data_IF_022409206887
#
_entry.id   IF_022409206887
#
_cell.length_a   1.000
_cell.length_b   1.000
_cell.length_c   1.000
_cell.angle_alpha   90.00
_cell.angle_beta   90.00
_cell.angle_gamma   90.00
#
_symmetry.space_group_name_H-M   'P 1'
#
loop_
_entity.id
_entity.type
_entity.pdbx_description
1 polymer ?
#
# COMPACT_ATOMS: atom_id res chain seq x y z
N UNK A 1 8.96 52.45 37.05
CA UNK A 1 10.28 52.43 37.28
C UNK A 1 10.61 51.01 37.70
N UNK A 2 11.28 50.29 37.31
CA UNK A 2 12.44 49.93 37.34
C UNK A 2 12.60 48.61 36.46
N UNK A 3 13.94 48.03 36.01
CA UNK A 3 14.23 46.61 35.51
C UNK A 3 14.83 46.96 33.97
N UNK A 4 16.24 47.55 33.96
CA UNK A 4 17.34 47.63 33.33
C UNK A 4 18.08 45.68 33.62
N UNK A 5 17.94 45.55 32.54
CA UNK A 5 19.48 44.26 32.50
C UNK A 5 19.86 43.57 31.15
N UNK A 6 20.14 44.17 29.45
CA UNK A 6 20.79 43.58 28.51
C UNK A 6 21.61 42.18 29.16
N UNK A 7 21.66 41.54 28.30
CA UNK A 7 22.69 40.35 28.08
C UNK A 7 22.84 39.88 26.74
N UNK A 8 23.39 40.30 25.61
CA UNK A 8 23.75 39.85 24.77
C UNK A 8 24.99 39.04 24.67
N UNK A 9 25.23 37.58 24.23
CA UNK A 9 25.93 36.65 24.58
C UNK A 9 26.05 36.20 23.45
N UNK A 10 27.58 36.82 22.51
CA UNK A 10 28.11 35.74 21.14
C UNK A 10 28.62 34.47 21.16
N UNK A 11 28.49 33.85 20.37
CA UNK A 11 28.51 32.53 20.59
C UNK A 11 29.88 32.75 19.14
N UNK A 12 31.40 32.04 19.86
CA UNK A 12 32.45 32.04 19.26
C UNK A 12 32.46 30.05 18.88
N UNK A 13 33.05 30.11 17.82
CA UNK A 13 33.99 28.77 17.20
C UNK A 13 33.74 27.95 18.03
N UNK A 14 33.38 26.62 16.70
CA UNK A 14 34.00 25.24 17.11
C UNK A 14 35.14 24.95 16.03
N UNK A 15 35.74 24.86 16.59
CA UNK A 15 36.99 24.46 15.58
C UNK A 15 37.04 22.83 15.75
N UNK A 16 37.21 22.24 14.00
CA UNK A 16 37.24 20.61 13.80
C UNK A 16 38.27 20.14 14.15
N UNK A 17 38.57 18.71 15.03
CA UNK A 17 39.57 18.33 15.21
C UNK A 17 39.81 16.92 14.33
N UNK A 18 40.73 17.32 13.59
CA UNK A 18 40.89 16.07 12.69
C UNK A 18 41.85 14.71 13.65
N UNK A 19 40.92 13.62 12.97
CA UNK A 19 41.53 12.40 14.26
C UNK A 19 42.72 11.54 13.06
N UNK A 20 43.74 11.69 13.88
CA UNK A 20 45.16 10.75 13.43
C UNK A 20 45.01 9.81 13.11
N UNK A 21 45.47 8.61 11.86
CA UNK A 21 45.23 7.28 12.56
C UNK A 21 46.66 6.59 12.12
N UNK A 22 46.76 6.52 13.35
CA UNK A 22 48.43 6.04 13.43
C UNK A 22 48.35 4.26 13.42
N UNK A 23 48.95 3.76 12.31
CA UNK A 23 49.39 2.56 12.04
C UNK A 23 50.06 1.69 12.78
N UNK A 24 49.37 0.40 13.71
CA UNK A 24 50.67 -0.30 14.77
C UNK A 24 49.70 -1.96 13.58
N UNK A 25 50.75 -2.63 13.30
CA UNK A 25 50.43 -4.07 13.25
C UNK A 25 50.87 -4.94 14.68
N UNK A 26 49.98 -5.68 14.28
CA UNK A 26 49.97 -6.85 15.39
C UNK A 26 49.64 -7.73 15.05
N UNK A 27 51.04 -8.94 14.41
CA UNK A 27 50.44 -10.41 13.88
C UNK A 27 50.55 -10.98 15.30
N UNK A 28 49.28 -12.17 15.66
CA UNK A 28 49.31 -13.15 16.00
C UNK A 28 48.08 -13.92 15.92
N UNK A 29 48.86 -15.02 15.62
CA UNK A 29 48.64 -16.32 15.22
C UNK A 29 47.28 -17.52 16.05
N UNK A 30 46.17 -17.41 15.87
CA UNK A 30 44.53 -18.01 16.50
C UNK A 30 43.74 -18.76 15.38
N UNK A 31 42.91 -19.88 15.13
CA UNK A 31 42.48 -20.46 14.34
C UNK A 31 41.36 -20.11 13.55
N UNK A 32 42.07 -19.88 12.25
CA UNK A 32 41.59 -19.79 10.44
C UNK A 32 39.87 -19.99 10.85
N UNK A 33 38.86 -19.28 11.98
CA UNK A 33 37.61 -18.97 11.39
C UNK A 33 37.59 -18.05 9.75
N UNK A 34 37.20 -19.08 8.86
CA UNK A 34 37.03 -18.82 7.34
C UNK A 34 36.23 -17.67 7.74
N UNK A 35 36.04 -16.14 7.56
CA UNK A 35 36.00 -15.30 7.87
C UNK A 35 35.17 -14.82 6.34
N UNK A 36 35.81 -15.46 5.41
CA UNK A 36 35.24 -15.36 4.34
C UNK A 36 34.39 -16.23 3.30
N UNK A 37 34.16 -17.31 4.22
CA UNK A 37 32.89 -17.99 3.87
C UNK A 37 31.26 -17.48 4.62
N UNK A 38 31.68 -16.83 6.29
CA UNK A 38 30.83 -16.04 6.67
C UNK A 38 30.22 -15.06 6.15
N UNK A 39 31.03 -14.13 5.36
CA UNK A 39 31.25 -12.53 4.71
C UNK A 39 30.35 -13.38 3.44
N UNK A 40 30.74 -14.25 2.82
CA UNK A 40 30.00 -14.46 1.39
C UNK A 40 28.60 -15.75 1.94
N UNK A 41 28.26 -15.89 2.79
CA UNK A 41 26.67 -15.89 3.35
C UNK A 41 25.89 -14.98 3.79
N UNK A 42 26.33 -13.88 4.23
CA UNK A 42 25.66 -12.67 4.54
C UNK A 42 25.68 -11.89 2.89
N UNK A 43 26.43 -11.73 2.34
CA UNK A 43 26.35 -11.00 1.42
C UNK A 43 25.40 -11.33 -0.01
N UNK A 44 25.84 -13.18 0.08
CA UNK A 44 24.61 -13.80 -1.01
C UNK A 44 23.24 -13.69 -0.50
N UNK A 45 23.26 -13.28 0.66
CA UNK A 45 21.58 -13.55 1.35
C UNK A 45 21.08 -11.27 1.04
N UNK A 46 22.11 -10.88 0.28
CA UNK A 46 21.82 -9.17 -0.32
C UNK A 46 21.53 -9.05 -1.80
N UNK A 47 21.83 -10.25 -2.34
CA UNK A 47 21.65 -10.41 -3.88
C UNK A 47 20.87 -11.08 -4.54
N UNK A 48 19.48 -11.37 -3.79
CA UNK A 48 18.44 -12.08 -4.60
C UNK A 48 17.91 -11.31 -5.94
N UNK A 49 18.46 -11.37 -7.11
CA UNK A 49 18.13 -10.83 -8.07
C UNK A 49 16.71 -10.49 -8.17
N UNK A 50 16.42 -9.16 -8.56
CA UNK A 50 15.23 -8.52 -8.39
C UNK A 50 13.93 -9.29 -8.79
N UNK A 51 14.06 -10.03 -9.88
CA UNK A 51 13.55 -11.05 -10.48
C UNK A 51 12.82 -12.13 -9.64
N UNK A 52 13.69 -12.88 -8.95
CA UNK A 52 13.50 -14.00 -8.15
C UNK A 52 12.53 -13.50 -6.30
N UNK A 53 12.85 -11.94 -6.01
CA UNK A 53 11.78 -11.13 -5.62
C UNK A 53 10.39 -11.21 -6.18
N UNK A 54 10.60 -10.69 -7.13
CA UNK A 54 9.35 -10.49 -7.53
C UNK A 54 8.43 -11.81 -7.84
N UNK A 55 9.21 -12.79 -8.17
CA UNK A 55 8.24 -14.57 -8.65
C UNK A 55 7.76 -14.83 -6.41
N UNK A 56 8.79 -14.74 -5.73
CA UNK A 56 8.34 -14.94 -4.47
C UNK A 56 6.88 -14.01 -4.08
N UNK A 57 7.38 -13.18 -4.43
CA UNK A 57 6.22 -11.74 -3.99
C UNK A 57 5.25 -11.80 -4.46
N UNK A 58 4.92 -12.70 -6.09
CA UNK A 58 4.16 -12.52 -6.81
C UNK A 58 2.80 -13.80 -5.87
N UNK A 59 4.06 -14.62 -5.54
CA UNK A 59 3.45 -16.15 -4.98
C UNK A 59 2.59 -15.81 -3.59
N UNK A 60 3.63 -15.04 -2.89
CA UNK A 60 2.86 -14.87 -1.86
C UNK A 60 1.58 -13.76 -2.19
N UNK A 61 1.26 -12.89 -2.89
CA UNK A 61 0.51 -12.09 -3.15
C UNK A 61 -1.19 -13.30 -3.61
N UNK A 62 -0.38 -14.31 -4.44
CA UNK A 62 -1.65 -15.06 -5.10
C UNK A 62 -2.42 -16.32 -4.02
N UNK A 63 -1.15 -16.52 -3.23
CA UNK A 63 -1.29 -17.16 -2.06
C UNK A 63 -2.12 -16.57 -0.82
N UNK A 64 -1.83 -15.30 -0.73
CA UNK A 64 -3.33 -14.46 0.40
C UNK A 64 -4.12 -14.38 -0.37
N UNK A 65 -4.68 -14.26 -2.03
CA UNK A 65 -6.03 -13.96 -2.55
C UNK A 65 -6.79 -15.33 -2.25
N UNK A 66 -5.62 -16.34 -2.55
CA UNK A 66 -6.92 -17.87 -2.86
C UNK A 66 -7.42 -18.40 -1.16
N UNK A 67 -6.89 -17.43 0.03
CA UNK A 67 -7.37 -17.61 0.73
C UNK A 67 -8.70 -16.88 1.17
N UNK A 68 -8.97 -15.89 0.43
CA UNK A 68 -10.06 -15.01 0.51
C UNK A 68 -11.03 -15.02 -0.36
N UNK A 69 -10.90 -15.66 -1.62
CA UNK A 69 -11.66 -16.23 -2.35
C UNK A 69 -12.86 -16.26 -2.44
N UNK A 70 -13.24 -16.87 -1.43
CA UNK A 70 -14.67 -17.22 -1.31
C UNK A 70 -15.34 -15.88 -0.55
N UNK A 71 -14.69 -14.83 -0.23
CA UNK A 71 -15.44 -14.02 0.99
C UNK A 71 -15.95 -12.75 0.10
N UNK A 72 -17.10 -11.98 -0.08
CA UNK A 72 -17.08 -10.89 -0.05
C UNK A 72 -16.21 -9.99 -0.84
N UNK A 73 -15.90 -9.27 -2.20
CA UNK A 73 -14.79 -8.84 -2.42
C UNK A 73 -15.38 -7.05 -2.77
N UNK A 74 -14.74 -6.15 -1.60
CA UNK A 74 -15.00 -4.71 -1.89
C UNK A 74 -13.75 -4.11 -2.50
N UNK A 75 -13.67 -3.10 -3.30
CA UNK A 75 -12.90 -2.38 -3.97
C UNK A 75 -13.19 -1.13 -3.71
N UNK A 76 -12.44 -0.11 -4.04
CA UNK A 76 -12.78 1.21 -3.40
C UNK A 76 -11.74 1.95 -4.38
N UNK A 77 -12.16 3.14 -5.23
CA UNK A 77 -11.57 4.38 -5.21
C UNK A 77 -11.38 5.82 -4.55
N UNK A 78 -11.00 6.77 -5.24
CA UNK A 78 -11.37 8.24 -4.89
C UNK A 78 -11.09 8.68 -3.35
N UNK A 79 -11.60 9.82 -3.21
CA UNK A 79 -11.55 10.66 -1.76
C UNK A 79 -12.27 11.01 -1.23
N UNK A 80 -13.06 11.05 -0.05
CA UNK A 80 -14.30 12.13 0.66
C UNK A 80 -14.14 14.06 0.44
N UNK A 81 -14.62 14.68 0.35
CA UNK A 81 -14.17 15.88 0.61
C UNK A 81 -13.32 16.27 1.90
N UNK A 82 -12.48 17.04 2.06
CA UNK A 82 -11.64 17.95 0.74
C UNK A 82 -11.44 17.33 -0.15
N UNK A 83 -10.79 16.24 0.15
CA UNK A 83 -9.89 15.10 -1.49
C UNK A 83 -8.80 15.96 -1.67
N UNK A 84 -7.87 16.96 -0.52
CA UNK A 84 -6.85 17.03 -0.29
C UNK A 84 -5.63 16.05 -0.51
N UNK A 85 -5.93 15.23 0.46
CA UNK A 85 -4.45 14.30 0.36
C UNK A 85 -4.91 12.96 1.00
N UNK A 86 -3.86 11.86 0.94
CA UNK A 86 -4.17 10.63 1.81
C UNK A 86 -4.97 10.59 3.06
N UNK A 87 -5.35 11.39 3.89
CA UNK A 87 -6.66 11.06 5.17
C UNK A 87 -7.94 11.01 4.09
N UNK A 88 -8.14 11.73 3.21
CA UNK A 88 -9.33 11.86 2.87
C UNK A 88 -9.82 10.71 1.93
N UNK A 89 -9.11 9.68 1.78
CA UNK A 89 -9.02 8.34 1.15
C UNK A 89 -10.57 7.57 1.59
N UNK A 90 -11.03 6.99 0.68
CA UNK A 90 -12.37 6.27 1.36
C UNK A 90 -12.02 4.81 1.98
N UNK A 91 -10.56 4.43 1.08
CA UNK A 91 -10.20 3.03 2.06
C UNK A 91 -10.46 2.16 3.41
N UNK A 92 -10.17 3.59 4.15
CA UNK A 92 -10.66 3.19 5.90
C UNK A 92 -12.26 2.91 5.76
N UNK A 93 -13.18 3.65 4.94
CA UNK A 93 -14.47 3.10 4.48
C UNK A 93 -14.79 2.05 4.02
N UNK A 94 -14.27 1.63 3.04
CA UNK A 94 -14.16 0.68 2.60
C UNK A 94 -14.00 -0.58 3.19
N UNK A 95 -12.98 -0.44 3.84
CA UNK A 95 -12.15 -2.19 4.89
C UNK A 95 -13.09 -2.15 5.84
N UNK A 96 -14.01 -0.47 6.77
CA UNK A 96 -14.86 -1.10 8.08
C UNK A 96 -16.09 -1.60 6.86
N UNK A 97 -16.39 -1.06 5.98
CA UNK A 97 -17.86 -2.20 5.26
C UNK A 97 -17.63 -3.62 5.02
N UNK A 98 -16.09 -3.39 4.40
CA UNK A 98 -16.39 -5.06 3.93
C UNK A 98 -15.94 -6.13 5.33
N UNK A 99 -15.39 -5.31 6.49
CA UNK A 99 -15.17 -6.15 7.57
C UNK A 99 -16.79 -6.30 8.53
N UNK A 100 -17.08 -5.68 7.72
CA UNK A 100 -18.97 -6.01 8.72
C UNK A 100 -19.13 -6.54 8.05
N UNK A 101 -19.26 -6.97 6.86
CA UNK A 101 -19.78 -7.71 6.02
C UNK A 101 -19.13 -9.16 5.75
N UNK A 102 -17.96 -9.59 6.53
CA UNK A 102 -17.02 -10.96 6.68
C UNK A 102 -16.62 -10.85 5.21
N UNK A 103 -16.38 -9.45 4.59
CA UNK A 103 -16.05 -9.58 3.01
C UNK A 103 -14.13 -8.72 3.35
N UNK A 104 -13.82 -8.49 1.92
CA UNK A 104 -12.67 -8.09 2.18
C UNK A 104 -12.20 -6.86 1.34
N UNK A 105 -11.35 -6.21 1.69
CA UNK A 105 -10.41 -5.35 0.45
C UNK A 105 -9.18 -6.58 -0.18
N UNK A 106 -8.79 -5.47 -1.12
CA UNK A 106 -7.40 -5.89 -1.02
C UNK A 106 -6.19 -5.63 -0.21
N UNK A 107 -6.14 -4.74 0.52
CA UNK A 107 -5.50 -4.18 1.93
C UNK A 107 -5.56 -5.23 2.99
N UNK A 108 -6.66 -5.50 3.12
CA UNK A 108 -6.93 -6.82 3.89
C UNK A 108 -6.07 -8.07 3.33
N UNK A 109 -6.88 -8.58 1.93
CA UNK A 109 -6.27 -9.59 1.80
C UNK A 109 -4.95 -9.47 1.77
N UNK A 110 -4.12 -9.07 1.69
CA UNK A 110 -2.69 -9.20 0.90
C UNK A 110 -2.02 -8.61 2.58
N UNK A 111 -2.58 -8.96 3.51
CA UNK A 111 -2.04 -7.90 4.74
C UNK A 111 -1.25 -9.13 5.59
N UNK A 112 0.16 -9.01 5.89
CA UNK A 112 1.73 -10.10 5.94
C UNK A 112 1.87 -10.24 4.69
N UNK A 113 1.77 -9.54 3.80
CA UNK A 113 2.68 -9.57 2.83
C UNK A 113 3.53 -8.32 2.41
N UNK A 114 5.16 -8.54 2.44
CA UNK A 114 5.60 -7.54 2.21
C UNK A 114 5.31 -6.62 0.63
N UNK A 115 4.50 -5.64 0.65
CA UNK A 115 4.45 -5.11 -0.43
C UNK A 115 5.48 -4.06 -0.35
N UNK A 116 5.46 -3.19 -1.86
CA UNK A 116 6.29 -2.02 -1.30
C UNK A 116 5.37 -1.30 -1.38
N UNK A 117 5.85 0.17 -0.66
CA UNK A 117 4.95 1.59 -0.33
C UNK A 117 4.49 2.31 -1.92
N UNK A 118 3.63 2.28 -2.42
CA UNK A 118 2.62 2.67 -3.60
C UNK A 118 3.65 4.28 -4.15
N UNK A 119 4.04 4.19 -5.10
CA UNK A 119 4.80 5.29 -5.65
C UNK A 119 4.48 5.83 -6.58
N UNK A 120 3.81 6.92 -6.74
CA UNK A 120 2.93 6.88 -8.21
C UNK A 120 4.28 7.26 -8.67
N UNK A 121 3.77 6.88 -10.61
CA UNK A 121 4.94 7.05 -11.89
C UNK A 121 5.89 6.29 -11.49
N UNK A 122 6.47 5.13 -10.27
CA UNK A 122 7.74 4.34 -10.13
C UNK A 122 7.00 2.98 -10.77
N UNK A 123 7.61 2.19 -12.20
CA UNK A 123 6.56 1.72 -13.25
C UNK A 123 7.68 0.16 -12.05
N UNK A 124 7.99 -0.09 -11.66
CA UNK A 124 8.39 -1.01 -10.44
C UNK A 124 7.15 -1.58 -9.12
N UNK A 125 7.10 -0.44 -8.37
CA UNK A 125 5.85 -0.21 -7.40
C UNK A 125 4.69 -0.48 -7.83
N UNK A 126 4.36 0.69 -9.06
CA UNK A 126 2.86 0.32 -10.00
C UNK A 126 2.53 -1.02 -10.64
N UNK A 127 3.37 -1.42 -11.43
CA UNK A 127 3.21 -2.80 -11.64
C UNK A 127 3.07 -4.15 -10.33
N UNK A 128 3.51 -3.84 -9.34
CA UNK A 128 3.22 -5.03 -8.15
C UNK A 128 2.00 -4.70 -7.44
N UNK A 129 1.53 -3.46 -7.63
CA UNK A 129 0.19 -3.18 -7.01
C UNK A 129 -0.73 -3.37 -8.27
N UNK A 130 -1.09 -3.04 -9.36
CA UNK A 130 -1.69 -3.29 -10.56
C UNK A 130 -1.38 -4.97 -10.86
N UNK A 131 -0.73 -5.90 -10.68
CA UNK A 131 -0.79 -7.13 -10.37
C UNK A 131 -1.47 -7.85 -9.41
N UNK A 132 -0.98 -7.17 -8.19
CA UNK A 132 -2.33 -7.79 -6.97
C UNK A 132 -3.98 -7.24 -7.41
N UNK A 133 -4.30 -6.10 -7.38
CA UNK A 133 -5.23 -5.71 -7.87
C UNK A 133 -6.26 -6.45 -9.17
N UNK A 134 -5.08 -6.77 -10.10
CA UNK A 134 -5.97 -7.67 -11.33
C UNK A 134 -5.89 -9.27 -10.82
N UNK A 135 -5.07 -9.60 -9.39
CA UNK A 135 -5.42 -11.20 -9.42
C UNK A 135 -6.61 -11.30 -8.45
N UNK A 136 -6.69 -10.05 -7.61
CA UNK A 136 -7.93 -9.77 -6.75
C UNK A 136 -9.10 -9.96 -7.11
N UNK A 137 -9.38 -8.94 -8.22
CA UNK A 137 -10.58 -8.88 -9.49
C UNK A 137 -10.51 -10.06 -10.28
N UNK A 138 -10.06 -10.98 -10.78
CA UNK A 138 -9.55 -12.15 -11.17
C UNK A 138 -10.48 -13.30 -10.66
N UNK A 139 -10.26 -13.23 -9.01
CA UNK A 139 -10.34 -14.09 -8.36
C UNK A 139 -11.99 -14.14 -7.13
N UNK A 140 -12.16 -13.10 -7.90
CA UNK A 140 -13.43 -12.43 -7.03
C UNK A 140 -14.84 -12.95 -7.95
N UNK A 141 -15.82 -13.81 -6.89
CA UNK A 141 -16.83 -13.82 -7.65
C UNK A 141 -18.53 -13.82 -7.08
N UNK A 142 -19.61 -13.81 -7.85
CA UNK A 142 -20.87 -13.68 -7.05
C UNK A 142 -21.27 -11.55 -6.65
N UNK A 143 -21.38 -11.62 -5.86
CA UNK A 143 -21.77 -9.96 -6.02
C UNK A 143 -20.35 -9.59 -5.09
N UNK A 144 -19.68 -8.11 -5.92
CA UNK A 144 -18.73 -7.62 -5.31
C UNK A 144 -18.86 -6.14 -5.60
N UNK A 145 -18.44 -5.38 -4.90
CA UNK A 145 -18.43 -4.23 -4.55
C UNK A 145 -17.50 -3.40 -4.21
N UNK A 146 -17.91 -1.75 -5.14
CA UNK A 146 -17.24 -0.86 -5.28
C UNK A 146 -17.27 0.37 -4.58
N UNK A 147 -16.56 0.50 -3.67
CA UNK A 147 -17.00 1.68 -2.67
C UNK A 147 -16.31 3.22 -3.14
N UNK A 148 -16.63 3.89 -3.53
CA UNK A 148 -16.89 5.43 -4.50
C UNK A 148 -16.32 6.61 -3.92
N UNK A 149 -15.62 7.53 -3.61
CA UNK A 149 -15.75 8.66 -3.28
C UNK A 149 -16.52 8.93 -4.06
N UNK A 150 -17.33 10.80 -3.60
CA UNK A 150 -18.41 11.68 -3.53
C UNK A 150 -16.81 12.63 -4.38
N UNK A 151 -16.04 12.81 -4.42
CA UNK A 151 -14.99 13.99 -5.36
C UNK A 151 -14.34 12.76 -6.72
N UNK A 152 -14.40 13.48 -7.86
CA UNK A 152 -14.05 12.91 -8.85
C UNK A 152 -13.09 11.86 -9.10
N UNK A 153 -12.65 10.27 -9.49
CA UNK A 153 -11.97 10.12 -9.65
C UNK A 153 -10.61 10.34 -10.48
N UNK A 154 -9.30 10.54 -10.21
CA UNK A 154 -8.37 10.30 -11.28
C UNK A 154 -7.84 9.72 -12.20
N UNK A 155 -7.97 10.67 -13.40
CA UNK A 155 -8.04 9.35 -14.75
C UNK A 155 -6.77 8.68 -14.50
N UNK A 156 -7.07 7.36 -15.26
CA UNK A 156 -5.89 6.13 -15.11
C UNK A 156 -6.08 5.49 -13.45
N UNK A 157 -7.10 5.93 -12.57
CA UNK A 157 -6.97 5.31 -11.48
C UNK A 157 -6.97 3.45 -11.46
N UNK A 158 -6.67 2.80 -10.89
CA UNK A 158 -6.63 1.49 -10.31
C UNK A 158 -8.09 0.50 -10.89
N UNK A 159 -9.06 1.05 -10.24
CA UNK A 159 -10.39 0.77 -10.24
C UNK A 159 -10.48 0.69 -12.00
N UNK A 160 -10.65 1.92 -12.54
CA UNK A 160 -10.89 1.58 -14.16
C UNK A 160 -10.10 0.90 -14.85
N UNK A 161 -8.69 1.08 -14.71
CA UNK A 161 -7.93 0.54 -15.73
C UNK A 161 -7.72 -0.62 -15.08
N UNK A 162 -7.53 -1.56 -14.21
CA UNK A 162 -7.32 -2.74 -13.69
C UNK A 162 -8.17 -3.99 -13.55
N UNK A 163 -9.10 -2.93 -12.07
CA UNK A 163 -10.24 -4.08 -11.39
C UNK A 163 -11.29 -4.00 -12.23
N UNK A 164 -11.97 -2.86 -12.64
CA UNK A 164 -12.77 -3.30 -13.79
C UNK A 164 -13.00 -4.31 -14.91
N UNK A 165 -12.27 -3.91 -15.74
CA UNK A 165 -11.74 -4.85 -16.63
C UNK A 165 -11.07 -6.34 -16.45
N UNK A 166 -10.95 -6.76 -14.97
CA UNK A 166 -10.66 -7.98 -14.44
C UNK A 166 -12.16 -8.65 -13.91
N UNK A 167 -12.50 -7.65 -13.46
CA UNK A 167 -13.88 -8.37 -13.12
C UNK A 167 -14.67 -8.39 -14.19
N UNK A 168 -14.97 -8.29 -14.98
CA UNK A 168 -15.56 -8.36 -16.45
C UNK A 168 -14.49 -9.41 -17.08
N UNK A 169 -13.15 -9.96 -17.14
CA UNK A 169 -12.82 -11.19 -17.29
C UNK A 169 -12.67 -12.30 -16.72
N UNK A 170 -13.26 -12.17 -15.41
CA UNK A 170 -13.59 -13.37 -14.52
C UNK A 170 -15.21 -13.56 -15.07
N UNK A 171 -15.44 -15.14 -15.47
CA UNK A 171 -16.83 -15.59 -15.76
C UNK A 171 -17.68 -15.77 -14.12
N UNK A 172 -17.15 -15.63 -12.71
CA UNK A 172 -17.44 -15.88 -11.98
C UNK A 172 -18.15 -14.71 -11.36
N UNK A 173 -18.35 -13.78 -11.73
CA UNK A 173 -18.81 -12.67 -11.39
C UNK A 173 -20.51 -12.33 -12.17
N UNK A 174 -21.05 -11.99 -10.86
CA UNK A 174 -22.75 -11.97 -11.47
C UNK A 174 -23.40 -10.37 -11.44
N UNK A 175 -22.77 -9.88 -10.53
CA UNK A 175 -23.02 -8.06 -10.19
C UNK A 175 -21.89 -7.26 -9.96
N UNK A 176 -21.85 -6.47 -9.93
CA UNK A 176 -21.13 -4.90 -9.50
C UNK A 176 -22.14 -4.64 -9.14
N UNK A 177 -21.73 -3.81 -7.71
CA UNK A 177 -22.39 -3.12 -6.57
C UNK A 177 -21.28 -1.69 -6.69
N UNK A 178 -21.85 -0.45 -6.91
CA UNK A 178 -21.22 1.10 -6.45
C UNK A 178 -22.27 1.18 -5.14
N UNK A 179 -21.21 1.40 -4.11
CA UNK A 179 -21.84 2.40 -3.07
C UNK A 179 -21.06 3.47 -2.93
N UNK A 180 -21.71 4.86 -3.23
CA UNK A 180 -21.10 6.38 -3.25
C UNK A 180 -21.18 6.72 -1.31
N UNK A 181 -19.89 6.83 -1.13
CA UNK A 181 -19.66 7.84 0.45
C UNK A 181 -20.06 9.19 0.52
N UNK A 182 -20.77 9.77 0.43
CA UNK A 182 -21.12 11.12 0.93
C UNK A 182 -20.16 11.70 1.99
N UNK A 183 -19.66 12.98 1.53
CA UNK A 183 -18.92 13.60 2.59
C UNK A 183 -20.17 15.03 3.34
N UNK A 184 -21.34 14.38 2.75
CA UNK A 184 -22.58 15.68 3.40
C UNK A 184 -22.65 15.86 4.48
N UNK A 185 -21.83 17.10 4.84
CA UNK A 185 -21.89 17.90 6.37
C UNK A 185 -21.31 17.18 7.62
N UNK A 186 -20.63 18.03 8.55
CA UNK A 186 -19.28 17.93 9.16
C UNK A 186 -20.31 17.56 10.41
N UNK A 187 -21.40 17.17 10.79
CA UNK A 187 -21.96 16.75 12.11
C UNK A 187 -22.17 15.41 12.52
N UNK A 188 -22.67 14.85 11.16
CA UNK A 188 -23.32 13.22 11.55
C UNK A 188 -22.36 12.27 10.91
N UNK A 189 -21.11 12.65 10.68
CA UNK A 189 -19.95 11.53 9.98
C UNK A 189 -20.78 10.70 8.50
N UNK A 190 -19.23 10.12 8.28
CA UNK A 190 -19.37 9.74 6.53
C UNK A 190 -20.62 8.52 6.43
N UNK A 191 -21.30 9.19 6.02
CA UNK A 191 -22.53 8.30 5.08
C UNK A 191 -22.46 7.31 3.71
N UNK A 192 -23.20 6.06 3.67
CA UNK A 192 -22.57 5.50 2.40
C UNK A 192 -24.40 5.27 1.86
N UNK A 193 -24.47 5.77 0.79
CA UNK A 193 -25.43 5.80 -0.24
C UNK A 193 -25.62 4.08 -0.23
N UNK A 194 -27.41 3.58 -0.26
CA UNK A 194 -27.30 2.28 -1.05
C UNK A 194 -26.64 1.37 -2.09
N UNK A 195 -26.34 0.38 -1.60
CA UNK A 195 -25.33 -0.51 -3.45
C UNK A 195 -26.71 -0.02 -4.33
N UNK A 196 -26.16 0.72 -5.84
CA UNK A 196 -26.52 0.87 -6.95
C UNK A 196 -25.80 -0.05 -8.02
N UNK A 197 -26.57 -1.11 -8.20
CA UNK A 197 -25.55 -1.65 -9.60
C UNK A 197 -25.22 -1.14 -10.53
N UNK A 198 -24.42 -1.76 -11.10
CA UNK A 198 -23.48 -0.69 -12.31
C UNK A 198 -22.91 -2.00 -13.24
N UNK A 199 -23.14 -3.34 -12.98
CA UNK A 199 -22.73 -4.48 -13.48
C UNK A 199 -23.29 -5.84 -13.09
N UNK A 200 -24.37 -6.37 -14.21
CA UNK A 200 -24.52 -5.92 -15.79
C UNK A 200 -24.88 -4.56 -15.97
N UNK A 201 -25.26 -3.95 -16.92
CA UNK A 201 -25.58 -2.37 -16.44
C UNK A 201 -27.04 -2.44 -16.54
N UNK A 202 -27.89 -1.97 -16.29
CA UNK A 202 -29.13 -1.74 -15.86
C UNK A 202 -29.81 -0.87 -17.23
N UNK A 203 -30.51 -1.57 -18.37
CA UNK A 203 -31.31 -0.50 -19.12
C UNK A 203 -32.24 -0.17 -18.31
N UNK A 204 -32.11 1.23 -18.34
CA UNK A 204 -33.12 2.26 -18.27
C UNK A 204 -34.22 2.19 -19.04
#
# INVERSE_FOLDING_TARGET
MDSMLMVSASMSEFEASAIDFNERTVETSGPFFDLKGALMSEAMAMSLPIVALDVDLRHNIDAAIARTASCPHYFWSGRVVPGRSKIDSVLPIAQRIAAAAGGTTLEMTIQGVSMPSFIPNDPSSTRLWEYASAQYGLHASGEVFFVRGDVPLRDGNVWEKVELPSLKKGMAVTKIYEIKVNSLWPEEGVRTEEPRQIYPEVQN
#
